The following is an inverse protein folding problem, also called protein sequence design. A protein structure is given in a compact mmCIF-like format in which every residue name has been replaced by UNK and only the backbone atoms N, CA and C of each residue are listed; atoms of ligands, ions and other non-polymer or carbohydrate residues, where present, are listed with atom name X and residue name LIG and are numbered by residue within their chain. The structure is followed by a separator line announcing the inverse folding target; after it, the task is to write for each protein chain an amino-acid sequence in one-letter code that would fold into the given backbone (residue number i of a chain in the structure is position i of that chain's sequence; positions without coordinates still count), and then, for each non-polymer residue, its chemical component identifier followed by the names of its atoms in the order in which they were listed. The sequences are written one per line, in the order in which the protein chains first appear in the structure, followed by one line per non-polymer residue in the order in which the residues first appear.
data_IF_924487946713
#
_entry.id   IF_924487946713
#
_cell.length_a   1.000
_cell.length_b   1.000
_cell.length_c   1.000
_cell.angle_alpha   90.00
_cell.angle_beta   90.00
_cell.angle_gamma   90.00
#
_symmetry.space_group_name_H-M   'P 1'
#
loop_
_entity.id
_entity.type
_entity.pdbx_description
1 polymer ?
#
# COMPACT_ATOMS: atom_id res chain seq x y z
N UNK A 1 -3.67 10.54 20.33
CA UNK A 1 -3.74 10.17 19.01
C UNK A 1 -3.95 8.77 18.17
N UNK A 2 -4.88 8.14 18.36
CA UNK A 2 -5.25 6.61 17.70
C UNK A 2 -4.95 6.29 16.80
N UNK A 3 -3.18 5.93 16.24
CA UNK A 3 -3.23 5.59 14.80
C UNK A 3 -3.80 4.16 15.17
N UNK A 4 -5.22 3.92 14.25
CA UNK A 4 -5.05 2.29 13.72
C UNK A 4 -5.82 2.33 12.43
N UNK A 5 -5.30 1.65 11.61
CA UNK A 5 -5.48 0.87 10.80
C UNK A 5 -4.51 -0.45 10.13
N UNK A 6 -4.59 -1.62 10.00
CA UNK A 6 -4.10 -2.84 9.06
C UNK A 6 -4.85 -3.35 8.24
N UNK A 7 -5.46 -2.56 7.34
CA UNK A 7 -6.04 -2.76 5.87
C UNK A 7 -5.23 -3.48 4.81
N UNK A 8 -4.76 -4.42 4.57
CA UNK A 8 -4.03 -5.07 3.35
C UNK A 8 -4.82 -4.95 1.81
N UNK A 9 -3.49 -4.24 1.16
CA UNK A 9 -3.94 -3.78 -0.18
C UNK A 9 -4.17 -5.19 -0.68
N UNK A 10 -5.30 -5.40 -1.67
CA UNK A 10 -5.36 -6.87 -2.26
C UNK A 10 -6.08 -5.76 -3.85
N UNK A 11 -5.32 -6.44 -4.68
CA UNK A 11 -5.78 -5.92 -5.85
C UNK A 11 -6.66 -7.11 -6.62
N UNK A 12 -8.09 -7.16 -6.56
CA UNK A 12 -9.36 -8.27 -7.10
C UNK A 12 -10.12 -7.00 -7.74
N UNK A 13 -10.16 -7.49 -9.60
CA UNK A 13 -11.13 -6.85 -9.99
C UNK A 13 -12.64 -7.62 -9.90
N UNK A 14 -13.21 -7.81 -8.81
CA UNK A 14 -14.32 -8.10 -8.34
C UNK A 14 -14.44 -8.35 -7.22
N UNK A 15 -14.37 -6.97 -6.20
CA UNK A 15 -14.72 -6.77 -4.62
C UNK A 15 -16.32 -6.46 -4.90
N UNK A 16 -16.82 -6.89 -4.65
CA UNK A 16 -18.89 -6.40 -4.64
C UNK A 16 -18.80 -5.89 -3.46
N UNK A 17 -17.90 -5.46 -2.21
CA UNK A 17 -18.63 -4.14 -0.92
C UNK A 17 -17.95 -3.34 -1.19
N UNK A 18 -18.33 -2.14 -0.87
CA UNK A 18 -17.39 -0.68 -0.82
C UNK A 18 -16.63 -0.67 -0.14
N UNK A 19 -16.42 -1.55 1.00
CA UNK A 19 -14.91 -1.69 1.27
C UNK A 19 -13.61 -1.24 0.54
N UNK A 20 -13.52 -0.01 0.10
CA UNK A 20 -11.89 0.50 0.01
C UNK A 20 -11.57 0.14 -1.23
N UNK A 21 -11.25 0.22 -2.28
CA UNK A 21 -10.89 -0.22 -3.19
C UNK A 21 -9.82 1.07 -3.55
N UNK A 22 -8.64 0.27 -3.59
CA UNK A 22 -7.17 0.77 -3.90
C UNK A 22 -6.87 1.64 -4.99
N UNK A 23 -6.79 3.09 -4.47
CA UNK A 23 -6.55 3.97 -5.78
C UNK A 23 -5.19 4.85 -6.36
N UNK A 24 -4.89 5.38 -7.08
CA UNK A 24 -3.35 6.42 -7.08
C UNK A 24 -4.26 7.47 -6.45
N UNK A 25 -3.14 7.97 -5.47
CA UNK A 25 -3.30 9.13 -4.66
C UNK A 25 -3.11 8.37 -3.11
N UNK A 26 -3.82 7.01 -2.79
CA UNK A 26 -3.73 6.53 -1.62
C UNK A 26 -1.89 6.43 -1.02
N UNK A 27 -2.52 6.84 -0.10
CA UNK A 27 -1.15 6.78 1.11
C UNK A 27 -0.82 5.39 1.61
N UNK A 28 0.42 4.95 1.34
CA UNK A 28 0.83 3.83 2.26
C UNK A 28 2.08 3.76 3.20
N UNK A 29 1.74 2.75 4.10
CA UNK A 29 3.58 2.05 5.07
C UNK A 29 3.81 0.36 4.07
N UNK A 30 4.88 0.40 4.46
CA UNK A 30 5.14 -1.22 4.45
C UNK A 30 4.15 -1.75 5.73
N UNK A 31 4.34 -3.47 4.80
CA UNK A 31 3.10 -3.92 4.94
C UNK A 31 4.01 -5.35 5.32
N UNK A 32 3.81 -6.72 6.05
CA UNK A 32 4.25 -7.70 7.01
C UNK A 32 5.30 -8.32 5.76
N UNK A 33 4.92 -8.68 4.50
CA UNK A 33 5.82 -9.64 3.81
C UNK A 33 6.64 -8.59 3.21
N UNK A 34 6.90 -7.23 3.60
CA UNK A 34 8.39 -6.40 2.88
C UNK A 34 9.27 -7.06 3.03
N UNK A 35 9.85 -7.23 1.84
CA UNK A 35 11.28 -7.53 1.42
C UNK A 35 12.44 -7.04 1.40
N UNK A 36 11.69 -5.41 0.58
CA UNK A 36 12.50 -4.39 -0.19
C UNK A 36 13.44 -3.45 1.24
N UNK A 37 14.27 -4.76 2.49
CA UNK A 37 15.09 -3.82 2.91
C UNK A 37 14.64 -2.38 3.22
N UNK A 38 15.48 -1.43 3.31
CA UNK A 38 15.44 -0.16 3.32
C UNK A 38 15.09 1.34 2.15
N UNK A 39 14.25 0.45 1.42
CA UNK A 39 13.43 1.18 0.12
C UNK A 39 12.98 2.36 0.32
N UNK A 40 11.68 2.25 1.28
CA UNK A 40 10.94 3.43 2.09
C UNK A 40 11.47 4.11 3.10
N UNK A 41 13.27 4.07 3.30
CA UNK A 41 14.02 4.53 4.28
C UNK A 41 13.31 4.10 5.53
N UNK A 42 12.95 2.54 5.75
CA UNK A 42 12.53 2.70 7.48
C UNK A 42 11.57 2.02 7.57
N UNK A 43 11.28 1.38 9.02
CA UNK A 43 9.47 1.39 9.00
C UNK A 43 8.87 2.73 9.63
N UNK A 44 7.72 3.00 8.95
CA UNK A 44 6.70 3.73 9.05
C UNK A 44 6.90 5.19 8.29
N UNK A 45 7.96 4.79 7.53
CA UNK A 45 8.06 5.89 5.97
C UNK A 45 6.59 5.57 5.38
N UNK A 46 5.97 6.83 4.68
CA UNK A 46 4.86 6.89 3.97
C UNK A 46 5.24 7.35 2.36
N UNK A 47 4.36 6.27 2.00
CA UNK A 47 4.38 6.60 0.41
C UNK A 47 2.82 7.18 -0.38
N UNK A 48 2.95 7.35 -1.59
CA UNK A 48 2.06 7.58 -2.27
C UNK A 48 1.38 6.42 -3.29
N UNK A 49 0.52 5.59 -3.43
CA UNK A 49 0.39 4.93 -4.92
C UNK A 49 0.48 5.82 -6.34
N UNK A 50 1.19 5.76 -6.88
CA UNK A 50 1.25 6.18 -8.48
C UNK A 50 0.33 5.51 -9.51
N UNK A 51 0.78 3.78 -9.63
CA UNK A 51 -0.08 3.10 -10.12
C UNK A 51 -0.23 2.28 -9.60
N UNK A 52 -1.28 1.41 -10.68
CA UNK A 52 -1.90 -0.07 -10.12
C UNK A 52 -1.71 -1.27 -12.01
N UNK A 53 -0.87 -2.06 -11.27
CA UNK A 53 -1.16 -3.14 -12.46
C UNK A 53 -1.87 -4.21 -11.80
N UNK A 54 -3.18 -4.80 -12.22
CA UNK A 54 -3.65 -5.71 -12.20
C UNK A 54 -3.45 -7.01 -12.56
N UNK A 55 -2.63 -7.05 -13.86
CA UNK A 55 -2.77 -8.18 -14.49
C UNK A 55 -1.22 -8.72 -13.52
N UNK A 56 -0.30 -7.84 -13.37
CA UNK A 56 0.76 -7.89 -12.59
C UNK A 56 1.15 -8.46 -11.22
N UNK A 57 -0.45 -7.61 -10.60
CA UNK A 57 -0.80 -8.08 -8.84
C UNK A 57 0.71 -6.77 -8.40
N UNK A 58 0.68 -6.00 -9.04
CA UNK A 58 2.02 -4.69 -8.42
C UNK A 58 1.17 -3.56 -7.90
N UNK A 59 1.81 -2.70 -7.61
CA UNK A 59 1.42 -1.88 -6.89
C UNK A 59 2.71 -0.10 -7.28
N UNK A 60 2.51 0.69 -7.84
CA UNK A 60 3.46 1.68 -8.01
C UNK A 60 3.88 2.66 -6.55
N UNK A 61 4.52 2.96 -6.06
CA UNK A 61 4.81 4.01 -5.27
C UNK A 61 5.99 4.79 -5.18
N UNK A 62 5.44 6.21 -5.25
CA UNK A 62 6.62 6.96 -4.64
C UNK A 62 6.55 7.26 -3.07
N UNK A 63 7.72 6.84 -2.66
CA UNK A 63 7.75 7.20 -1.18
C UNK A 63 8.14 8.98 -0.91
N UNK A 64 7.90 9.39 0.11
CA UNK A 64 8.32 10.36 0.07
C UNK A 64 9.37 11.24 0.18
N UNK A 65 10.60 10.46 0.19
CA UNK A 65 11.86 11.09 0.27
C UNK A 65 12.20 10.73 -1.71
N UNK A 66 10.71 10.82 -2.45
CA UNK A 66 10.85 11.14 -3.90
C UNK A 66 10.94 10.05 -4.32
N UNK A 67 11.98 8.76 -4.04
CA UNK A 67 11.96 7.39 -4.20
C UNK A 67 11.14 6.31 -5.20
N UNK A 68 10.74 5.89 -6.37
CA UNK A 68 10.15 5.46 -6.82
C UNK A 68 10.04 3.60 -6.52
N UNK A 69 9.30 3.14 -6.90
CA UNK A 69 9.27 1.76 -6.56
C UNK A 69 7.93 0.67 -6.83
N UNK A 70 8.46 -0.72 -7.39
CA UNK A 70 7.15 -1.72 -7.52
C UNK A 70 7.32 -2.72 -6.66
N UNK A 71 5.91 -2.87 -6.18
CA UNK A 71 5.41 -3.40 -4.88
C UNK A 71 4.67 -4.38 -5.04
N UNK A 72 4.38 -5.40 -4.54
CA UNK A 72 3.66 -6.39 -4.53
C UNK A 72 2.19 -6.36 -3.73
N UNK A 73 0.81 -6.60 -4.41
CA UNK A 73 -0.40 -6.42 -3.88
C UNK A 73 -1.50 -7.87 -3.84
N UNK A 74 -1.10 -8.58 -3.68
CA UNK A 74 -1.54 -10.08 -3.37
C UNK A 74 -2.64 -10.08 -2.40
N UNK A 75 -3.36 -10.66 -2.97
CA UNK A 75 -4.36 -11.46 -1.60
C UNK A 75 -3.76 -12.30 -0.12
N UNK A 76 -2.70 -13.06 -0.73
CA UNK A 76 -2.02 -13.82 0.36
C UNK A 76 -0.95 -13.51 0.96
N UNK A 77 0.01 -12.26 -0.02
CA UNK A 77 1.26 -11.49 0.22
C UNK A 77 0.84 -10.16 -0.57
N UNK A 78 1.31 -9.43 0.44
CA UNK A 78 1.20 -8.02 -0.11
C UNK A 78 2.65 -7.30 1.07
N UNK A 79 3.38 -6.09 0.19
CA UNK A 79 4.14 -5.73 0.85
C UNK A 79 3.62 -4.58 1.48
N UNK A 80 2.61 -3.71 1.37
CA UNK A 80 2.16 -2.58 1.63
C UNK A 80 0.55 -2.23 2.35
N UNK A 81 0.54 -1.53 3.33
CA UNK A 81 -0.56 -1.08 3.89
C UNK A 81 -1.43 -0.08 3.43
N UNK A 82 -2.56 0.00 4.00
CA UNK A 82 -3.20 1.40 3.74
C UNK A 82 -2.93 2.45 5.13
N UNK A 83 -2.41 3.71 4.97
CA UNK A 83 -2.53 4.68 6.01
C UNK A 83 -3.86 5.51 6.00
N UNK A 84 -4.58 4.95 7.17
CA UNK A 84 -5.86 5.59 7.24
C UNK A 84 -5.40 7.09 8.62
N UNK A 85 -5.81 8.34 8.70
CA UNK A 85 -5.58 9.29 9.70
C UNK A 85 -6.59 9.93 9.95
N UNK A 86 -7.79 8.73 9.51
CA UNK A 86 -9.21 9.50 9.52
C UNK A 86 -9.74 9.45 11.37
N UNK A 87 -9.97 10.60 11.75
CA UNK A 87 -10.49 10.41 13.07
C UNK A 87 -11.37 9.10 13.55
N UNK A 88 -11.06 8.59 14.28
CA UNK A 88 -12.33 7.68 15.47
C UNK A 88 -13.17 8.34 16.27
#
# INVERSE_FOLDING_TARGET
MAIKVEKSLSLHPGSTTAAEQIKVGTRVVRGPDWNHKCEDNGEGFLGTIVGISYSDRCILVIWDTGRGGRYRGGPNQYDLRVFDNAPT
#
